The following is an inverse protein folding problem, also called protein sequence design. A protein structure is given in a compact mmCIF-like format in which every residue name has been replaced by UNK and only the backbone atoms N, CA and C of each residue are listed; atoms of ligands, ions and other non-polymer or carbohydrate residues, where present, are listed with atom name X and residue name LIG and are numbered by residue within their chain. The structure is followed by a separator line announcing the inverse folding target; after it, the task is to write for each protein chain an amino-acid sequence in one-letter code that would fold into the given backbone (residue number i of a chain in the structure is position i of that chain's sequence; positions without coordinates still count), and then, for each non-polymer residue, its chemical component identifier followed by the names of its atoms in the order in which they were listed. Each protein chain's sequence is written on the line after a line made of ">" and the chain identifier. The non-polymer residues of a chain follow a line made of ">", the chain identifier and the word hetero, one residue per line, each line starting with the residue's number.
data_IF_126084595452
#
_entry.id   IF_126084595452
#
_cell.length_a   1.000
_cell.length_b   1.000
_cell.length_c   1.000
_cell.angle_alpha   90.00
_cell.angle_beta   90.00
_cell.angle_gamma   90.00
#
_symmetry.space_group_name_H-M   'P 1'
#
loop_
_entity.id
_entity.type
_entity.pdbx_description
1 polymer ?
#
# COMPACT_ATOMS: atom_id res chain seq x y z
N UNK A 1 17.16 -7.38 10.31
CA UNK A 1 16.26 -8.44 9.54
C UNK A 1 15.12 -8.97 9.96
N UNK A 2 14.63 -8.23 10.71
CA UNK A 2 13.38 -8.00 10.79
C UNK A 2 12.56 -8.70 10.10
N UNK A 3 12.00 -10.03 10.98
CA UNK A 3 11.41 -10.60 10.44
C UNK A 3 9.77 -10.22 10.36
N UNK A 4 9.53 -9.29 9.21
CA UNK A 4 8.16 -8.60 9.45
C UNK A 4 6.65 -9.49 9.52
N UNK A 5 5.98 -9.45 10.23
CA UNK A 5 4.54 -10.27 10.69
C UNK A 5 3.86 -10.12 9.47
N UNK A 6 4.23 -11.15 8.58
CA UNK A 6 3.86 -11.69 7.20
C UNK A 6 2.37 -12.09 7.32
N UNK A 7 1.70 -12.60 8.51
CA UNK A 7 0.96 -12.90 8.88
C UNK A 7 0.14 -12.25 10.15
N UNK A 8 -1.43 -11.33 9.70
CA UNK A 8 -2.28 -11.21 10.77
C UNK A 8 -2.88 -12.38 11.67
N UNK A 9 -3.02 -12.12 12.89
CA UNK A 9 -3.52 -12.88 13.58
C UNK A 9 -5.28 -12.95 13.23
N UNK A 10 -5.71 -14.58 12.35
CA UNK A 10 -6.94 -14.80 12.40
C UNK A 10 -7.31 -14.62 11.09
N UNK A 11 -6.39 -14.30 10.29
CA UNK A 11 -6.79 -14.01 8.84
C UNK A 11 -5.51 -15.14 8.36
N UNK A 12 -6.10 -15.68 7.36
CA UNK A 12 -5.23 -16.83 6.55
C UNK A 12 -4.74 -16.71 5.32
N UNK A 13 -4.48 -15.24 4.82
CA UNK A 13 -3.88 -14.80 4.07
C UNK A 13 -2.00 -13.76 4.54
N UNK A 14 -1.14 -13.98 3.91
CA UNK A 14 -0.05 -13.09 3.84
C UNK A 14 -0.14 -12.22 3.58
N UNK A 15 0.54 -10.92 4.08
CA UNK A 15 0.73 -10.06 3.46
C UNK A 15 1.10 -9.69 1.87
N UNK A 16 2.02 -10.20 1.57
CA UNK A 16 2.77 -10.19 0.41
C UNK A 16 1.60 -10.98 -0.54
N UNK A 17 0.72 -11.88 -0.40
CA UNK A 17 -0.41 -12.54 -1.19
C UNK A 17 -1.62 -11.24 -1.50
N UNK A 18 -1.19 -9.85 -0.85
CA UNK A 18 -2.75 -8.69 -0.86
C UNK A 18 -1.61 -8.18 -1.73
N UNK A 19 -2.94 -7.27 -2.97
CA UNK A 19 -2.30 -6.56 -3.84
C UNK A 19 -2.97 -4.89 -3.09
N UNK A 20 -4.20 -4.87 -2.77
CA UNK A 20 -4.84 -3.50 -2.63
C UNK A 20 -6.17 -3.93 -1.44
N UNK A 21 -6.86 -2.94 -0.90
CA UNK A 21 -7.65 -2.93 -0.16
C UNK A 21 -8.32 -2.04 0.20
N UNK A 22 -9.94 -2.15 0.50
CA UNK A 22 -10.73 -0.56 0.73
C UNK A 22 -11.51 -1.06 1.98
N UNK A 23 -11.85 0.06 3.11
CA UNK A 23 -12.28 0.15 4.10
C UNK A 23 -14.29 0.45 3.87
N UNK A 24 -14.89 -0.15 3.92
CA UNK A 24 -16.15 -0.18 4.20
C UNK A 24 -17.07 -0.09 4.76
N UNK A 25 -17.25 0.70 6.07
CA UNK A 25 -18.19 0.87 7.27
C UNK A 25 -17.17 0.29 8.21
N UNK A 26 -17.01 -1.20 8.27
CA UNK A 26 -16.39 -2.08 9.22
C UNK A 26 -15.78 -3.65 8.45
N UNK A 27 -16.01 -3.16 7.01
CA UNK A 27 -15.54 -4.60 6.41
C UNK A 27 -14.78 -4.23 5.49
N UNK A 28 -13.32 -4.60 5.71
CA UNK A 28 -11.72 -4.72 4.72
C UNK A 28 -12.42 -5.66 3.49
N UNK A 29 -12.28 -4.73 2.12
CA UNK A 29 -12.49 -5.89 1.28
C UNK A 29 -11.11 -5.57 0.58
N UNK A 30 -10.45 -6.32 0.31
CA UNK A 30 -8.60 -6.91 0.34
C UNK A 30 -9.24 -7.87 -1.17
N UNK A 31 -8.30 -7.34 -2.20
CA UNK A 31 -7.83 -7.87 -3.46
C UNK A 31 -6.63 -8.12 -3.24
N UNK A 32 -6.57 -9.55 -3.46
CA UNK A 32 -5.24 -10.13 -3.77
C UNK A 32 -4.84 -10.99 -5.09
N UNK A 33 -3.20 -10.60 -4.96
CA UNK A 33 -2.84 -10.83 -6.43
C UNK A 33 -2.87 -11.89 -7.14
N UNK A 34 -3.91 -12.87 -6.91
CA UNK A 34 -4.32 -13.62 -7.66
C UNK A 34 -5.49 -13.35 -8.44
N UNK A 35 -6.27 -12.27 -8.53
CA UNK A 35 -7.25 -11.90 -8.93
C UNK A 35 -8.57 -11.99 -7.69
N UNK A 36 -8.75 -12.71 -6.89
CA UNK A 36 -9.58 -13.03 -6.09
C UNK A 36 -9.73 -11.53 -4.89
N UNK A 37 -10.87 -11.55 -4.84
CA UNK A 37 -11.37 -10.55 -3.75
C UNK A 37 -12.30 -11.09 -2.00
N UNK A 38 -11.34 -10.70 -0.98
CA UNK A 38 -12.35 -10.96 0.08
C UNK A 38 -12.44 -10.26 0.84
N UNK A 39 -13.62 -10.61 2.06
CA UNK A 39 -14.39 -10.07 3.10
C UNK A 39 -13.36 -10.28 3.96
N UNK A 40 -13.18 -9.19 4.86
CA UNK A 40 -12.42 -9.49 6.34
C UNK A 40 -12.98 -8.36 7.29
N UNK A 41 -13.24 -8.91 8.65
CA UNK A 41 -13.71 -8.06 9.62
C UNK A 41 -12.59 -8.10 10.59
N UNK A 42 -12.02 -7.52 11.21
CA UNK A 42 -10.81 -7.13 11.85
C UNK A 42 -11.67 -6.88 13.57
N UNK A 43 -11.84 -7.74 14.55
CA UNK A 43 -12.05 -6.98 15.62
C UNK A 43 -11.70 -5.51 16.09
N UNK A 44 -10.61 -5.29 15.66
CA UNK A 44 -9.93 -4.18 15.21
C UNK A 44 -9.45 -3.39 14.39
N UNK A 45 -10.16 -2.82 13.71
CA UNK A 45 -9.81 -1.87 12.26
C UNK A 45 -8.61 -0.95 12.43
N UNK A 46 -8.68 -0.32 13.53
CA UNK A 46 -7.27 0.39 12.81
C UNK A 46 -5.94 -0.12 13.47
N UNK A 47 -5.94 -1.46 13.96
CA UNK A 47 -4.48 -2.00 14.28
C UNK A 47 -4.66 -3.22 12.87
N UNK A 48 -5.49 -3.54 12.34
CA UNK A 48 -5.48 -4.09 10.64
C UNK A 48 -5.43 -3.51 9.71
N UNK A 49 -5.99 -2.35 9.74
CA UNK A 49 -5.44 -1.11 8.91
C UNK A 49 -4.13 -0.79 8.39
N UNK A 50 -3.54 -0.43 9.78
CA UNK A 50 -2.41 0.11 10.10
C UNK A 50 -1.17 -0.86 9.55
N UNK A 51 -1.41 -2.38 9.92
CA UNK A 51 -0.52 -3.35 9.33
C UNK A 51 -0.78 -3.94 8.05
N UNK A 52 -1.69 -3.66 6.94
CA UNK A 52 -1.86 -3.43 5.71
C UNK A 52 -1.21 -2.60 4.98
N UNK A 53 -0.94 -1.09 5.50
CA UNK A 53 -0.17 -0.12 5.22
C UNK A 53 1.07 -0.44 5.12
N UNK A 54 1.18 -0.82 6.39
CA UNK A 54 2.93 -1.10 7.26
C UNK A 54 3.80 -2.41 6.28
N UNK A 55 2.67 -3.12 5.57
CA UNK A 55 3.32 -4.76 4.73
C UNK A 55 3.12 -3.71 3.27
N UNK A 56 2.55 -2.73 2.81
CA UNK A 56 2.85 -1.83 1.75
C UNK A 56 1.64 -2.81 0.62
N UNK A 57 0.47 -3.17 1.35
CA UNK A 57 -0.86 -3.00 0.79
C UNK A 57 -1.39 -1.48 0.54
N UNK A 58 -1.77 -1.78 -0.87
CA UNK A 58 -2.65 -0.17 -1.49
C UNK A 58 -3.98 0.08 -1.08
N UNK A 59 -3.86 1.05 -0.22
CA UNK A 59 -5.15 1.94 0.17
C UNK A 59 -5.94 2.30 -0.83
N UNK A 60 -7.10 1.86 -1.91
CA UNK A 60 -8.13 2.19 -2.87
C UNK A 60 -9.17 2.91 -2.33
N UNK A 61 -9.38 3.23 -1.14
CA UNK A 61 -10.39 4.76 -0.77
C UNK A 61 -9.43 6.11 -0.47
N UNK A 62 -8.72 5.80 -0.24
CA UNK A 62 -7.61 6.85 -0.19
C UNK A 62 -6.57 7.23 -1.64
N UNK A 63 -6.41 6.05 -2.51
CA UNK A 63 -6.27 6.26 -4.22
C UNK A 63 -6.62 6.58 -5.04
N UNK A 64 -7.45 7.97 -4.83
CA UNK A 64 -7.98 8.52 -5.88
C UNK A 64 -7.29 8.48 -7.36
N UNK A 65 -6.41 7.55 -7.87
CA UNK A 65 -5.72 7.39 -9.10
C UNK A 65 -5.17 8.20 -9.78
N UNK A 66 -4.97 9.32 -8.73
CA UNK A 66 -4.15 10.34 -9.06
C UNK A 66 -2.33 9.70 -8.41
N UNK A 67 -1.77 9.17 -8.96
CA UNK A 67 0.10 8.45 -9.06
C UNK A 67 0.52 10.18 -8.94
N UNK A 68 0.41 10.43 -7.60
CA UNK A 68 2.14 10.95 -7.61
C UNK A 68 3.20 9.99 -7.31
N UNK A 69 3.60 9.47 -8.72
CA UNK A 69 4.71 8.93 -8.77
C UNK A 69 5.73 9.96 -7.71
N UNK A 70 5.70 9.49 -6.78
CA UNK A 70 7.33 9.99 -5.75
C UNK A 70 7.84 8.74 -6.59
N UNK A 71 8.96 8.85 -6.95
CA UNK A 71 9.80 8.51 -7.84
C UNK A 71 11.23 9.45 -6.91
N UNK A 72 11.86 9.18 -5.94
CA UNK A 72 12.83 10.52 -5.98
C UNK A 72 13.34 10.30 -6.84
N UNK A 73 13.27 10.92 -7.87
CA UNK A 73 13.85 11.99 -9.03
C UNK A 73 15.84 11.75 -8.69
N UNK A 74 16.28 10.98 -9.03
CA UNK A 74 17.98 10.92 -8.59
C UNK A 74 18.48 12.45 -9.50
N UNK A 75 18.65 13.22 -7.79
CA UNK A 75 19.32 14.63 -8.23
C UNK A 75 20.28 14.64 -8.96
N UNK A 76 20.59 14.69 -10.70
CA UNK A 76 21.89 14.90 -11.34
C UNK A 76 21.19 16.49 -11.73
N UNK A 77 22.37 17.27 -10.43
CA UNK A 77 22.80 18.31 -11.19
C UNK A 77 23.66 18.62 -12.59
N UNK A 78 23.50 19.84 -13.60
CA UNK A 78 24.37 19.99 -14.62
C UNK A 78 23.63 21.86 -14.25
N UNK A 79 23.93 22.75 -13.71
CA UNK A 79 24.10 23.70 -14.09
C UNK A 79 24.94 24.08 -15.26
N UNK A 80 24.48 23.88 -16.06
CA UNK A 80 24.89 24.61 -17.80
C UNK A 80 24.81 26.11 -17.59
N UNK A 81 25.83 27.37 -18.40
CA UNK A 81 26.22 28.23 -18.60
C UNK A 81 25.35 28.73 -19.68
N UNK A 82 23.97 29.55 -18.95
CA UNK A 82 23.69 31.12 -20.34
C UNK A 82 24.59 31.74 -20.99
N UNK A 83 24.66 31.82 -22.35
CA UNK A 83 25.59 32.34 -22.95
C UNK A 83 24.71 32.91 -24.19
N UNK A 84 24.89 34.16 -24.27
CA UNK A 84 24.02 35.36 -25.36
C UNK A 84 23.95 36.54 -25.22
N UNK A 85 24.55 37.93 -25.73
CA UNK A 85 24.84 37.39 -27.21
C UNK A 85 25.72 39.08 -26.98
#
# INVERSE_FOLDING_TARGET
>A
MDKKDIFYPDFNYAAPQLSAFSLCIDIFIISLQNGDIIRFKPPDITNFGDWLIANGVRDIAVDDGITSKQQPEPHVSLKSKRKTK
#
